data_IF_207723552686
#
_entry.id   IF_207723552686
#
_cell.length_a   1.000
_cell.length_b   1.000
_cell.length_c   1.000
_cell.angle_alpha   90.00
_cell.angle_beta   90.00
_cell.angle_gamma   90.00
#
_symmetry.space_group_name_H-M   'P 1'
#
loop_
_entity.id
_entity.type
_entity.pdbx_description
1 polymer ?
#
# COMPACT_ATOMS: atom_id res chain seq x y z
N UNK A 1 -18.40 -4.04 9.80
CA UNK A 1 -17.42 -3.16 9.38
C UNK A 1 -17.46 -2.26 8.52
N UNK A 2 -18.41 -1.28 8.58
CA UNK A 2 -18.56 -0.25 7.25
C UNK A 2 -17.74 1.03 7.39
N UNK A 3 -17.10 1.13 8.94
CA UNK A 3 -16.59 2.16 8.66
C UNK A 3 -14.84 2.00 8.97
N UNK A 4 -14.55 1.09 9.08
CA UNK A 4 -12.82 0.68 8.67
C UNK A 4 -12.41 0.81 7.04
N UNK A 5 -11.24 1.75 7.26
CA UNK A 5 -10.27 1.94 6.38
C UNK A 5 -8.93 0.92 6.31
N UNK A 6 -8.48 0.44 5.10
CA UNK A 6 -6.95 -0.39 4.99
C UNK A 6 -6.21 0.03 3.94
N UNK A 7 -5.18 0.89 4.58
CA UNK A 7 -4.45 1.36 3.54
C UNK A 7 -2.91 0.24 3.44
N UNK A 8 -2.97 -0.08 2.13
CA UNK A 8 -1.97 -0.42 1.40
C UNK A 8 -0.62 0.76 1.32
N UNK A 9 0.86 0.07 1.52
CA UNK A 9 1.59 0.91 0.97
C UNK A 9 2.87 0.21 0.40
N UNK A 10 3.56 0.58 -0.56
CA UNK A 10 4.83 0.03 -0.93
C UNK A 10 5.51 1.35 -1.24
N UNK A 11 6.82 0.72 -1.16
CA UNK A 11 7.85 1.79 -1.55
C UNK A 11 9.31 0.76 -1.98
N UNK A 12 9.64 0.94 -3.20
CA UNK A 12 10.81 0.62 -4.12
C UNK A 12 11.95 1.85 -4.70
N UNK A 13 13.38 0.87 -4.32
CA UNK A 13 14.27 1.99 -5.13
C UNK A 13 14.99 1.08 -5.86
N UNK A 14 15.00 1.65 -6.71
CA UNK A 14 16.47 0.78 -8.01
C UNK A 14 17.44 0.79 -7.72
N UNK A 15 18.46 0.09 -7.06
CA UNK A 15 19.90 -0.08 -6.36
C UNK A 15 19.46 1.08 -5.14
N UNK A 16 20.61 0.62 -3.94
CA UNK A 16 20.50 0.89 -3.14
C UNK A 16 21.99 1.89 -2.10
N UNK A 17 21.71 3.37 -2.02
CA UNK A 17 20.26 4.08 -2.81
C UNK A 17 20.72 4.15 -4.63
N UNK A 18 19.09 4.30 -4.88
CA UNK A 18 19.18 4.43 -6.40
C UNK A 18 17.62 5.28 -6.31
N UNK A 19 17.55 5.73 -7.32
CA UNK A 19 15.75 6.02 -7.83
C UNK A 19 14.78 5.60 -7.31
N UNK A 20 14.12 5.95 -6.76
CA UNK A 20 13.08 5.66 -5.72
C UNK A 20 11.55 6.10 -5.71
N UNK A 21 10.32 5.39 -5.76
CA UNK A 21 8.72 5.77 -5.89
C UNK A 21 8.23 5.03 -4.99
N UNK A 22 6.81 6.23 -4.22
CA UNK A 22 6.20 5.54 -3.06
C UNK A 22 4.99 5.09 -3.70
N UNK A 23 4.07 4.40 -3.58
CA UNK A 23 2.80 4.12 -3.71
C UNK A 23 1.98 4.07 -2.45
N UNK A 24 0.69 4.39 -2.44
CA UNK A 24 -0.25 4.01 -1.27
C UNK A 24 -2.09 3.95 -1.86
N UNK A 25 -2.79 3.21 -1.66
CA UNK A 25 -3.85 2.93 -1.54
C UNK A 25 -4.49 3.29 -0.55
N UNK A 26 -6.13 3.74 -0.49
CA UNK A 26 -7.18 3.47 0.72
C UNK A 26 -8.19 3.31 0.21
N UNK A 27 -8.83 1.71 1.10
CA UNK A 27 -10.29 1.31 1.01
C UNK A 27 -10.86 1.93 2.43
N UNK A 28 -11.88 2.02 1.70
CA UNK A 28 -13.39 2.46 2.91
C UNK A 28 -14.07 1.21 2.75
N UNK A 29 -14.30 0.32 3.89
CA UNK A 29 -14.06 -1.09 4.17
C UNK A 29 -13.43 -2.32 4.02
N UNK A 30 -13.47 -3.74 3.34
CA UNK A 30 -13.12 -4.41 3.13
C UNK A 30 -11.89 -4.45 1.93
N UNK A 31 -10.96 -4.71 1.97
CA UNK A 31 -9.77 -5.18 0.61
C UNK A 31 -10.66 -5.36 -0.51
N UNK A 32 -11.66 -6.51 0.05
CA UNK A 32 -12.59 -7.49 -0.81
C UNK A 32 -13.99 -7.40 -1.04
N UNK A 33 -14.44 -6.32 -0.61
CA UNK A 33 -15.83 -5.67 -0.90
C UNK A 33 -16.15 -3.82 -0.57
N UNK A 34 -14.99 -3.58 -0.02
CA UNK A 34 -14.77 -2.18 -0.01
C UNK A 34 -14.24 -1.49 -1.62
N UNK A 35 -14.40 0.27 -1.45
CA UNK A 35 -13.55 0.66 -2.72
C UNK A 35 -12.60 1.63 -2.19
N UNK A 36 -11.68 1.97 -3.45
CA UNK A 36 -10.78 2.60 -2.94
C UNK A 36 -11.41 3.98 -2.99
N UNK A 37 -10.73 4.75 -2.25
CA UNK A 37 -11.38 6.33 -1.87
C UNK A 37 -9.88 7.16 -2.02
N UNK A 38 -8.83 7.01 -2.17
CA UNK A 38 -7.40 7.82 -2.48
C UNK A 38 -6.35 6.43 -2.98
N UNK A 39 -5.46 7.13 -3.59
CA UNK A 39 -4.37 6.54 -4.35
C UNK A 39 -3.40 7.68 -4.22
N UNK A 40 -2.26 7.32 -3.79
CA UNK A 40 -0.88 7.91 -3.96
C UNK A 40 0.07 7.36 -4.97
N UNK A 41 0.97 7.98 -6.35
CA UNK A 41 1.86 7.26 -6.99
C UNK A 41 2.90 8.24 -7.18
N UNK A 42 4.25 8.30 -6.60
CA UNK A 42 5.22 9.36 -7.01
C UNK A 42 6.59 8.90 -6.76
N UNK A 43 7.50 9.45 -7.45
CA UNK A 43 8.82 9.46 -7.15
C UNK A 43 9.19 10.16 -6.16
N UNK A 44 10.02 9.99 -5.71
CA UNK A 44 10.92 10.77 -4.68
C UNK A 44 12.32 11.04 -4.36
N UNK A 45 12.83 10.43 -5.76
CA UNK A 45 14.58 11.31 -5.96
C UNK A 45 15.10 9.90 -5.76
N UNK A 46 16.48 10.25 -5.14
CA UNK A 46 17.23 8.84 -4.95
C UNK A 46 16.88 8.59 -3.08
N UNK A 47 16.98 7.41 -2.93
CA UNK A 47 16.33 7.10 -1.50
C UNK A 47 16.95 5.43 -1.85
N UNK A 48 17.03 4.87 -0.49
CA UNK A 48 17.19 3.75 -0.12
C UNK A 48 15.65 2.72 0.16
N UNK A 49 15.97 1.58 -0.54
CA UNK A 49 14.48 0.52 0.03
C UNK A 49 13.74 1.21 0.99
N UNK A 50 14.51 1.24 2.52
CA UNK A 50 14.30 1.27 3.41
C UNK A 50 13.43 2.57 3.52
N UNK A 51 13.77 3.84 2.99
CA UNK A 51 13.30 5.02 2.87
C UNK A 51 12.37 5.21 1.97
N UNK A 52 12.07 4.52 1.03
CA UNK A 52 10.77 4.83 0.23
C UNK A 52 9.80 3.74 0.81
N UNK A 53 10.02 2.71 1.80
CA UNK A 53 8.50 2.44 2.33
C UNK A 53 8.99 2.89 3.29
N UNK A 54 9.49 3.24 3.93
CA UNK A 54 9.12 3.98 5.39
C UNK A 54 8.00 6.09 4.86
N UNK A 55 8.48 6.25 3.84
CA UNK A 55 7.81 7.50 3.08
C UNK A 55 6.53 6.80 2.63
N UNK A 56 6.64 5.63 1.74
CA UNK A 56 5.24 5.20 1.44
C UNK A 56 3.88 5.25 2.65
N UNK A 57 4.57 4.87 3.70
CA UNK A 57 3.82 4.78 4.99
C UNK A 57 2.93 5.90 5.55
N UNK A 58 3.97 6.85 5.75
CA UNK A 58 4.08 8.15 6.19
C UNK A 58 3.18 9.10 5.14
N UNK A 59 3.48 9.34 3.88
CA UNK A 59 2.14 9.68 2.80
C UNK A 59 0.93 9.29 2.81
N UNK A 60 0.65 7.84 2.96
CA UNK A 60 0.07 7.05 2.84
C UNK A 60 -1.03 7.47 4.25
N UNK A 61 -0.49 7.63 5.50
CA UNK A 61 -0.75 8.18 7.09
C UNK A 61 -1.58 9.51 6.81
N UNK A 62 -0.69 10.23 5.80
CA UNK A 62 -1.28 11.60 5.89
C UNK A 62 -2.56 11.65 5.02
N UNK A 63 -3.04 11.04 3.70
CA UNK A 63 -3.53 10.72 3.14
C UNK A 63 -4.70 9.91 3.74
N UNK A 64 -4.74 9.15 4.45
CA UNK A 64 -5.68 8.96 5.36
C UNK A 64 -6.50 9.72 6.00
N UNK A 65 -5.55 10.49 6.73
CA UNK A 65 -6.12 11.87 8.13
C UNK A 65 -7.34 12.25 7.52
N UNK A 66 -7.11 12.95 6.19
CA UNK A 66 -8.56 13.69 5.17
C UNK A 66 -9.15 12.86 5.21
N UNK A 67 -9.37 11.60 5.69
CA UNK A 67 -10.69 11.04 5.83
C UNK A 67 -11.48 10.68 7.09
N UNK A 68 -11.04 10.82 8.22
CA UNK A 68 -11.29 10.46 9.40
C UNK A 68 -11.88 9.24 9.68
N UNK A 69 -11.13 8.56 9.52
CA UNK A 69 -10.87 6.75 9.95
C UNK A 69 -11.33 6.43 11.26
N UNK A 70 -12.81 6.24 12.07
CA UNK A 70 -12.64 5.47 13.38
C UNK A 70 -11.27 4.48 13.40
N UNK A 71 -11.44 3.85 12.70
CA UNK A 71 -10.41 2.46 12.71
C UNK A 71 -9.42 2.34 11.35
N UNK A 72 -8.40 2.62 11.57
CA UNK A 72 -7.16 2.42 10.22
C UNK A 72 -6.64 1.36 10.50
N UNK A 73 -6.30 0.39 9.15
CA UNK A 73 -5.49 -0.58 9.40
C UNK A 73 -4.52 -0.48 8.34
N UNK A 74 -3.09 -0.43 8.50
CA UNK A 74 -1.81 -0.12 7.76
C UNK A 74 -1.37 -1.38 7.42
N UNK A 75 -1.16 -1.83 5.68
CA UNK A 75 -0.50 -2.55 5.50
C UNK A 75 0.79 -2.65 4.50
N UNK A 76 1.71 -2.57 5.31
CA UNK A 76 3.20 -2.68 4.18
C UNK A 76 3.79 -3.94 3.70
N UNK A 77 4.15 -4.65 2.82
CA UNK A 77 4.53 -6.05 2.45
C UNK A 77 5.80 -5.92 2.56
N UNK A 78 6.88 -5.15 2.83
CA UNK A 78 7.74 -4.94 3.70
C UNK A 78 8.63 -5.31 4.51
N UNK A 79 7.39 -6.22 5.54
CA UNK A 79 8.14 -6.95 6.61
C UNK A 79 7.34 -7.82 6.12
N UNK A 80 8.29 -9.34 6.10
CA UNK A 80 7.72 -10.38 5.94
C UNK A 80 6.39 -10.60 6.45
N UNK A 81 5.90 -11.60 5.46
CA UNK A 81 4.04 -12.25 5.62
C UNK A 81 4.42 -13.17 6.43
N UNK A 82 4.44 -12.91 7.95
CA UNK A 82 3.17 -13.70 8.55
C UNK A 82 1.92 -13.25 8.23
N UNK A 83 1.54 -14.46 7.55
CA UNK A 83 0.48 -15.13 7.80
C UNK A 83 -0.24 -15.48 8.37
N UNK A 84 -0.83 -14.69 9.26
CA UNK A 84 -1.58 -15.57 10.13
C UNK A 84 -2.46 -16.30 9.45
N UNK A 85 -2.56 -17.80 10.30
CA UNK A 85 -3.43 -18.66 9.74
C UNK A 85 -5.30 -18.63 9.70
N UNK A 86 -5.40 -18.92 8.94
CA UNK A 86 -7.07 -19.18 8.89
C UNK A 86 -7.52 -19.70 7.42
N UNK A 87 -7.45 -20.62 7.04
CA UNK A 87 -7.96 -21.06 5.95
C UNK A 87 -8.59 -20.57 4.61
N UNK A 88 -8.30 -21.75 3.59
CA UNK A 88 -9.05 -21.62 2.14
C UNK A 88 -8.61 -21.56 0.97
N UNK A 89 -8.14 -22.47 0.42
CA UNK A 89 -7.72 -22.51 -1.29
C UNK A 89 -8.70 -21.92 -2.05
N UNK A 90 -8.66 -20.62 -3.05
CA UNK A 90 -8.34 -20.41 -4.07
C UNK A 90 -8.08 -18.89 -4.64
N UNK A 91 -7.21 -19.00 -5.21
CA UNK A 91 -6.11 -18.01 -5.85
C UNK A 91 -7.53 -17.42 -6.74
N UNK A 92 -7.81 -16.10 -6.62
CA UNK A 92 -8.55 -15.77 -7.56
C UNK A 92 -7.89 -14.69 -8.97
N UNK A 93 -7.68 -15.56 -10.19
CA UNK A 93 -7.19 -15.19 -11.55
C UNK A 93 -7.45 -13.76 -11.78
N UNK A 94 -6.30 -12.92 -11.47
CA UNK A 94 -6.42 -11.55 -11.66
C UNK A 94 -6.42 -11.22 -13.01
N UNK A 95 -7.45 -10.17 -13.38
CA UNK A 95 -7.69 -9.73 -14.95
C UNK A 95 -6.38 -8.65 -14.54
N UNK A 96 -5.69 -8.18 -15.95
CA UNK A 96 -4.94 -7.43 -15.76
C UNK A 96 -4.78 -6.18 -15.68
N UNK A 97 -3.84 -5.54 -14.47
CA UNK A 97 -3.45 -4.34 -14.32
C UNK A 97 -1.72 -4.43 -14.30
N UNK A 98 -1.02 -4.20 -15.53
CA UNK A 98 0.43 -4.40 -15.57
C UNK A 98 0.49 -3.08 -15.15
N UNK A 99 0.57 -2.51 -13.87
CA UNK A 99 0.72 -1.11 -13.62
C UNK A 99 2.60 -1.11 -13.52
N UNK A 100 2.89 -0.74 -14.86
CA UNK A 100 4.32 -0.59 -15.44
C UNK A 100 5.44 -0.04 -14.08
N UNK A 101 6.14 -0.80 -13.88
CA UNK A 101 7.49 -0.25 -12.94
C UNK A 101 7.76 0.19 -14.45
N UNK A 102 7.92 1.78 -14.35
CA UNK A 102 8.89 2.95 -14.47
C UNK A 102 9.15 3.78 -13.65
N UNK A 103 9.50 4.14 -13.56
CA UNK A 103 10.43 4.45 -12.10
C UNK A 103 9.53 6.09 -11.87
#
# INVERSE_FOLDING_TARGET
MEDAFWLYTDGAARGNPGPAAIGAVLFRGSPTSGHVVAELSRTIGHATNNVAEYRAVIEGLEMAAGHSPALLVVRCDSLGSVAGDGAGSTAPSRPGAAVGRRF
#
